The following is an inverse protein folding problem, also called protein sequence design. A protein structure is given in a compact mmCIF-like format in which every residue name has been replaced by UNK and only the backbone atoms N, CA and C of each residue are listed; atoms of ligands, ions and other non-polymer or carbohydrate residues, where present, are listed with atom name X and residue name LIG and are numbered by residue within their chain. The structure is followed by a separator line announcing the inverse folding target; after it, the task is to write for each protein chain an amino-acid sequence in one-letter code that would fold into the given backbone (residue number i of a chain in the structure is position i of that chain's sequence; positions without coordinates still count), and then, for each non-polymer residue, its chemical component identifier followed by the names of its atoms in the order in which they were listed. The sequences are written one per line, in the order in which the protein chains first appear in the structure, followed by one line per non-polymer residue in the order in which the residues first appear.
data_IF_380701722996
#
_entry.id   IF_380701722996
#
_cell.length_a   1.000
_cell.length_b   1.000
_cell.length_c   1.000
_cell.angle_alpha   90.00
_cell.angle_beta   90.00
_cell.angle_gamma   90.00
#
_symmetry.space_group_name_H-M   'P 1'
#
loop_
_entity.id
_entity.type
_entity.pdbx_description
1 polymer ?
#
# COMPACT_ATOMS: atom_id res chain seq x y z
N UNK A 1 15.02 -25.30 27.80
CA UNK A 1 14.59 -24.66 27.61
C UNK A 1 13.46 -24.08 28.81
N UNK A 2 13.63 -23.35 29.84
CA UNK A 2 13.01 -23.27 30.61
C UNK A 2 11.57 -22.30 30.14
N UNK A 3 10.43 -22.65 29.77
CA UNK A 3 9.05 -21.70 29.90
C UNK A 3 8.71 -21.24 31.20
N UNK A 4 9.14 -20.18 31.36
CA UNK A 4 8.25 -19.06 32.44
C UNK A 4 6.91 -18.85 31.83
N UNK A 5 6.12 -18.73 32.56
CA UNK A 5 4.47 -18.42 32.23
C UNK A 5 4.82 -17.16 32.06
N UNK A 6 3.81 -16.85 31.25
CA UNK A 6 3.99 -15.10 30.71
C UNK A 6 3.19 -14.95 31.34
N UNK A 7 3.45 -13.35 32.14
CA UNK A 7 3.30 -12.40 32.98
C UNK A 7 1.97 -12.10 32.57
N UNK A 8 1.02 -11.14 33.47
CA UNK A 8 -0.50 -9.87 33.20
C UNK A 8 0.34 -9.01 32.34
N UNK A 9 1.80 -8.54 32.70
CA UNK A 9 2.30 -7.21 32.67
C UNK A 9 2.84 -7.77 31.17
N UNK A 10 3.34 -8.51 30.79
CA UNK A 10 4.06 -9.11 29.45
C UNK A 10 3.00 -9.24 28.64
N UNK A 11 2.35 -9.79 28.76
CA UNK A 11 0.77 -9.98 27.65
C UNK A 11 0.44 -8.37 27.44
N UNK A 12 0.48 -7.75 28.44
CA UNK A 12 -0.02 -6.16 28.47
C UNK A 12 0.77 -5.25 27.67
N UNK A 13 1.94 -5.83 27.63
CA UNK A 13 3.15 -4.94 26.80
C UNK A 13 3.18 -5.15 25.88
N UNK A 14 2.99 -6.40 25.44
CA UNK A 14 2.91 -6.94 24.15
C UNK A 14 1.70 -6.91 23.43
N UNK A 15 0.17 -6.17 23.90
CA UNK A 15 -0.81 -6.06 23.42
C UNK A 15 -0.24 -4.36 23.20
N UNK A 16 0.16 -3.56 23.95
CA UNK A 16 0.44 -2.04 23.36
C UNK A 16 1.40 -2.17 22.29
N UNK A 17 2.42 -2.30 22.48
CA UNK A 17 3.72 -2.69 21.50
C UNK A 17 2.78 -3.01 20.34
N UNK A 18 2.07 -3.86 19.76
CA UNK A 18 1.20 -4.32 18.59
C UNK A 18 0.17 -3.06 18.60
N UNK A 19 -0.36 -2.66 19.05
CA UNK A 19 -1.47 -1.29 18.47
C UNK A 19 -0.57 0.15 18.39
N UNK A 20 0.39 0.37 19.07
CA UNK A 20 1.24 1.33 18.77
C UNK A 20 2.05 0.89 17.23
N UNK A 21 2.32 -0.19 17.02
CA UNK A 21 3.07 -0.51 15.71
C UNK A 21 1.94 -0.35 14.87
N UNK A 22 1.06 -1.39 14.80
CA UNK A 22 -0.62 -1.11 14.16
C UNK A 22 -1.17 0.13 13.62
N UNK A 23 -1.27 1.32 14.80
CA UNK A 23 -1.02 2.77 14.60
C UNK A 23 -0.10 3.53 14.00
N UNK A 24 1.09 3.21 14.11
CA UNK A 24 2.36 4.23 13.03
C UNK A 24 1.83 3.31 11.69
N UNK A 25 1.82 2.24 10.78
CA UNK A 25 1.84 1.30 10.06
C UNK A 25 0.70 2.32 9.07
N UNK A 26 -0.51 1.31 9.73
CA UNK A 26 -1.27 1.54 8.93
C UNK A 26 -2.74 2.49 9.05
N UNK A 27 -2.31 3.32 10.15
CA UNK A 27 -3.53 4.53 10.46
C UNK A 27 -3.27 5.86 10.24
N UNK A 28 -2.09 5.90 9.83
CA UNK A 28 -1.39 7.80 9.36
C UNK A 28 -2.42 8.31 8.17
N UNK A 29 -2.73 7.28 7.02
CA UNK A 29 -3.40 7.83 5.97
C UNK A 29 -4.78 7.77 5.67
N UNK A 30 -5.25 6.85 6.29
CA UNK A 30 -6.90 7.02 5.92
C UNK A 30 -7.61 7.05 7.26
N UNK A 31 -6.74 7.42 8.81
CA UNK A 31 -7.51 7.36 10.00
C UNK A 31 -8.05 5.79 10.16
N UNK A 32 -8.56 5.07 9.16
CA UNK A 32 -8.66 3.80 9.66
C UNK A 32 -8.40 2.92 10.51
N UNK A 33 -9.13 2.53 11.64
CA UNK A 33 -9.17 2.01 12.68
C UNK A 33 -9.54 0.77 12.78
N UNK A 34 -9.68 0.08 11.61
CA UNK A 34 -10.21 -1.06 11.31
C UNK A 34 -9.17 -2.40 11.73
N UNK A 35 -7.68 -2.27 11.51
CA UNK A 35 -7.14 -2.98 11.83
C UNK A 35 -6.67 -2.85 13.45
N UNK A 36 -6.64 -2.04 13.61
CA UNK A 36 -6.91 -1.90 15.52
C UNK A 36 -7.91 -2.01 15.67
N UNK A 37 -9.07 -2.37 15.83
CA UNK A 37 -10.33 -2.89 16.13
C UNK A 37 -10.16 -4.61 16.06
N UNK A 38 -9.55 -5.48 14.96
CA UNK A 38 -9.11 -6.81 14.66
C UNK A 38 -8.11 -7.11 15.83
N UNK A 39 -7.01 -5.82 16.30
CA UNK A 39 -6.16 -6.21 17.10
C UNK A 39 -7.17 -6.62 18.51
N UNK A 40 -7.68 -5.73 18.76
CA UNK A 40 -8.91 -5.44 19.84
C UNK A 40 -9.45 -6.65 20.01
N UNK A 41 -10.04 -6.96 19.37
CA UNK A 41 -11.54 -8.27 18.98
C UNK A 41 -10.06 -9.50 19.05
N UNK A 42 -9.25 -9.40 19.04
CA UNK A 42 -8.59 -10.88 18.83
C UNK A 42 -8.27 -11.17 19.92
N UNK A 43 -7.83 -10.39 20.84
CA UNK A 43 -7.45 -10.25 22.06
C UNK A 43 -8.50 -10.60 22.81
N UNK A 44 -9.57 -9.66 23.05
CA UNK A 44 -10.63 -10.11 23.64
C UNK A 44 -11.07 -11.68 23.29
N UNK A 45 -11.24 -11.93 22.55
CA UNK A 45 -11.51 -13.32 22.47
C UNK A 45 -10.68 -14.47 22.70
N UNK A 46 -9.32 -13.88 22.63
CA UNK A 46 -9.01 -15.10 23.50
C UNK A 46 -8.38 -14.83 25.09
N UNK A 47 -9.02 -13.64 25.72
CA UNK A 47 -9.62 -13.75 26.97
C UNK A 47 -10.09 -14.72 28.31
N UNK A 48 -11.06 -15.27 27.38
CA UNK A 48 -11.67 -16.51 28.25
C UNK A 48 -10.94 -17.87 27.84
N UNK A 49 -9.63 -18.08 27.08
CA UNK A 49 -9.20 -18.94 27.13
C UNK A 49 -8.71 -20.14 28.31
N UNK A 50 -9.46 -20.81 28.89
CA UNK A 50 -8.85 -21.68 30.11
C UNK A 50 -7.88 -22.76 29.82
N UNK A 51 -7.42 -23.10 28.62
CA UNK A 51 -6.39 -23.97 28.50
C UNK A 51 -4.87 -23.40 28.28
N UNK A 52 -4.36 -23.88 28.93
CA UNK A 52 -2.78 -23.03 29.14
C UNK A 52 -2.10 -23.44 27.84
N UNK A 53 -1.98 -24.57 26.93
CA UNK A 53 -1.52 -25.21 25.86
C UNK A 53 -2.05 -23.92 24.51
N UNK A 54 -3.13 -23.50 24.94
CA UNK A 54 -3.41 -22.52 23.90
C UNK A 54 -3.64 -21.29 24.06
N UNK A 55 -3.36 -20.45 25.47
CA UNK A 55 -2.82 -19.37 25.83
C UNK A 55 -1.39 -19.28 25.72
N UNK A 56 -0.48 -20.37 25.66
CA UNK A 56 0.48 -20.32 25.44
C UNK A 56 1.08 -19.99 24.12
N UNK A 57 0.75 -20.80 23.34
CA UNK A 57 0.23 -20.46 21.72
C UNK A 57 0.05 -19.47 20.91
N UNK A 58 -0.93 -18.59 21.80
CA UNK A 58 -1.98 -17.52 21.31
C UNK A 58 -0.60 -16.08 21.77
N UNK A 59 0.27 -15.78 22.99
CA UNK A 59 1.22 -15.85 23.12
C UNK A 59 2.61 -15.48 22.14
N UNK A 60 2.99 -16.86 22.35
CA UNK A 60 3.60 -16.99 20.91
C UNK A 60 3.53 -16.49 19.53
N UNK A 61 2.39 -16.66 18.73
CA UNK A 61 1.82 -15.74 17.93
C UNK A 61 2.06 -14.48 18.25
N UNK A 62 1.89 -13.99 18.90
CA UNK A 62 1.30 -12.49 19.20
C UNK A 62 2.87 -11.62 19.69
N UNK A 63 3.84 -12.86 19.82
CA UNK A 63 5.09 -12.57 19.70
C UNK A 63 6.10 -11.94 18.50
N UNK A 64 5.35 -13.25 17.69
CA UNK A 64 5.82 -12.95 16.37
C UNK A 64 5.17 -12.75 15.75
N UNK A 65 4.23 -11.79 15.72
CA UNK A 65 3.31 -10.85 15.12
C UNK A 65 4.40 -9.77 15.35
N UNK A 66 4.42 -9.21 16.91
CA UNK A 66 5.31 -8.03 17.25
C UNK A 66 6.43 -7.92 16.32
N UNK A 67 7.39 -8.74 16.40
CA UNK A 67 8.13 -8.94 15.48
C UNK A 67 8.46 -8.92 14.41
N UNK A 68 7.77 -9.03 13.84
CA UNK A 68 7.47 -9.33 12.35
C UNK A 68 7.31 -7.94 11.84
N UNK A 69 6.09 -7.08 12.66
CA UNK A 69 5.74 -5.76 12.19
C UNK A 69 6.89 -5.05 12.38
N UNK A 70 7.40 -5.45 13.63
CA UNK A 70 8.62 -4.40 13.90
C UNK A 70 9.76 -4.49 12.69
N UNK A 71 9.76 -5.76 12.23
CA UNK A 71 10.94 -5.75 11.17
C UNK A 71 10.65 -5.44 10.19
N UNK A 72 9.29 -5.24 9.97
CA UNK A 72 8.77 -4.58 8.33
C UNK A 72 9.21 -3.16 8.34
N UNK A 73 8.80 -2.52 9.39
CA UNK A 73 9.07 -1.22 9.33
C UNK A 73 10.91 -1.09 9.47
N UNK A 74 11.19 -1.32 9.87
CA UNK A 74 13.10 -1.26 10.59
C UNK A 74 13.47 -1.64 8.99
N UNK A 75 12.98 -2.59 7.78
CA UNK A 75 13.29 -2.69 6.81
C UNK A 75 13.14 -2.19 5.95
N UNK A 76 11.97 -0.87 5.88
CA UNK A 76 11.30 0.00 5.39
C UNK A 76 12.24 0.94 5.52
N UNK A 77 12.46 1.49 7.04
CA UNK A 77 13.38 2.63 7.14
C UNK A 77 15.15 2.71 6.48
N UNK A 78 15.37 1.14 6.33
CA UNK A 78 16.85 0.70 6.13
C UNK A 78 16.64 1.01 4.23
N UNK A 79 15.43 0.28 3.60
CA UNK A 79 15.58 0.42 1.98
C UNK A 79 15.22 1.99 1.98
N UNK A 80 14.82 3.02 2.59
CA UNK A 80 14.08 3.78 2.39
C UNK A 80 16.12 4.68 2.33
N UNK A 81 16.71 4.58 3.34
CA UNK A 81 18.26 5.31 3.59
C UNK A 81 19.18 4.72 2.78
N UNK A 82 19.50 3.32 2.56
CA UNK A 82 20.51 2.90 1.53
C UNK A 82 20.37 2.68 0.33
N UNK A 83 19.10 2.66 0.04
CA UNK A 83 18.56 2.30 -1.62
C UNK A 83 17.29 3.27 -1.95
N UNK A 84 17.69 4.45 -2.45
CA UNK A 84 16.76 5.70 -2.66
C UNK A 84 15.99 4.94 -3.84
N UNK A 85 16.80 4.48 -4.69
CA UNK A 85 16.60 4.04 -6.01
C UNK A 85 15.43 2.93 -6.23
N UNK A 86 14.92 2.36 -4.89
CA UNK A 86 13.86 1.57 -4.68
C UNK A 86 12.77 2.04 -5.27
N UNK A 87 12.14 3.02 -5.16
CA UNK A 87 11.14 3.92 -5.18
C UNK A 87 11.13 4.32 -6.23
N UNK A 88 11.81 4.50 -7.57
CA UNK A 88 12.26 4.94 -8.52
C UNK A 88 11.42 4.24 -9.89
N UNK A 89 10.85 4.50 -10.66
CA UNK A 89 10.31 4.25 -12.12
C UNK A 89 11.15 3.71 -12.91
N UNK A 90 11.13 2.80 -14.10
CA UNK A 90 12.38 2.84 -14.82
C UNK A 90 12.45 3.89 -15.98
N UNK A 91 11.67 4.80 -16.02
CA UNK A 91 11.96 6.05 -16.34
C UNK A 91 12.79 6.67 -16.00
N UNK A 92 12.75 7.30 -14.77
CA UNK A 92 13.67 7.97 -13.88
C UNK A 92 14.82 7.36 -13.54
N UNK A 93 14.69 5.97 -13.71
CA UNK A 93 16.02 5.15 -13.15
C UNK A 93 17.40 5.46 -14.67
N UNK A 94 16.34 5.48 -15.95
CA UNK A 94 16.62 5.86 -16.88
C UNK A 94 17.16 7.09 -17.41
N UNK A 95 16.40 8.25 -16.46
CA UNK A 95 16.88 9.64 -17.03
C UNK A 95 17.76 10.04 -16.23
N UNK A 96 18.39 9.75 -14.96
CA UNK A 96 19.49 9.35 -13.98
C UNK A 96 20.66 8.86 -15.05
N UNK A 97 20.43 7.64 -14.99
CA UNK A 97 21.76 6.88 -15.73
C UNK A 97 22.07 7.95 -17.25
N UNK A 98 21.16 8.17 -17.96
CA UNK A 98 21.74 9.07 -19.03
C UNK A 98 22.24 10.62 -18.31
N UNK A 99 21.85 10.90 -17.45
CA UNK A 99 22.20 12.68 -16.72
C UNK A 99 23.82 12.09 -15.85
N UNK A 100 24.25 10.98 -16.01
CA UNK A 100 25.72 10.41 -14.96
C UNK A 100 26.72 10.93 -16.62
N UNK A 101 26.02 10.32 -17.91
CA UNK A 101 26.98 10.68 -18.62
C UNK A 101 27.18 12.10 -19.75
N UNK A 102 26.24 12.58 -18.85
CA UNK A 102 25.76 14.38 -19.53
C UNK A 102 24.68 14.21 -20.59
N UNK A 103 23.72 12.90 -21.00
CA UNK A 103 23.09 12.91 -22.08
C UNK A 103 21.43 13.47 -21.48
N UNK A 104 20.74 13.36 -22.21
CA UNK A 104 19.33 13.96 -21.88
C UNK A 104 18.55 12.46 -22.71
N UNK A 105 17.56 12.08 -21.77
CA UNK A 105 16.67 11.24 -22.77
C UNK A 105 15.51 11.92 -23.72
N UNK A 106 15.84 11.03 -25.02
CA UNK A 106 14.93 11.65 -25.81
C UNK A 106 13.75 11.97 -25.93
N UNK A 107 12.74 13.16 -26.04
CA UNK A 107 11.46 13.14 -26.14
C UNK A 107 10.70 12.20 -26.83
N UNK A 108 9.96 11.57 -26.42
CA UNK A 108 9.09 10.24 -26.94
C UNK A 108 8.11 11.09 -27.86
N UNK A 109 8.44 11.70 -29.25
CA UNK A 109 7.73 11.83 -30.30
C UNK A 109 6.39 10.79 -30.50
N UNK A 110 5.19 11.09 -29.54
CA UNK A 110 3.81 9.62 -29.80
C UNK A 110 2.97 10.34 -28.54
N UNK A 111 3.13 10.69 -27.87
CA UNK A 111 1.78 11.74 -27.26
C UNK A 111 2.26 13.04 -26.80
N UNK A 112 1.52 13.80 -28.12
CA UNK A 112 2.13 15.50 -28.22
C UNK A 112 1.41 15.81 -27.36
N UNK A 113 2.03 16.25 -26.18
CA UNK A 113 1.89 17.59 -25.41
C UNK A 113 3.39 17.73 -24.62
N UNK A 114 3.63 18.81 -24.96
CA UNK A 114 5.09 18.99 -24.04
C UNK A 114 4.63 20.05 -22.81
N UNK A 115 5.12 19.77 -21.70
CA UNK A 115 4.41 20.42 -20.80
C UNK A 115 5.49 21.48 -20.26
N UNK A 116 5.51 22.73 -21.21
CA UNK A 116 5.91 24.25 -20.98
C UNK A 116 6.08 25.11 -21.98
N UNK A 117 4.39 25.30 -22.62
CA UNK A 117 3.94 26.14 -23.20
C UNK A 117 2.86 25.52 -23.99
N UNK A 118 1.77 26.33 -23.28
CA UNK A 118 0.66 26.73 -23.97
C UNK A 118 -0.36 27.81 -22.78
N UNK A 119 0.34 29.46 -22.99
CA UNK A 119 -0.34 30.13 -22.89
C UNK A 119 -0.68 30.42 -24.40
N UNK A 120 -1.07 30.55 -24.71
CA UNK A 120 -1.63 30.48 -25.97
C UNK A 120 -3.17 30.42 -26.90
N UNK A 121 -4.34 31.08 -26.87
CA UNK A 121 -5.53 30.55 -27.93
C UNK A 121 -5.68 29.30 -28.50
N UNK A 122 -6.88 28.43 -27.92
CA UNK A 122 -7.82 28.52 -28.45
C UNK A 122 -8.18 28.39 -30.03
N UNK A 123 -8.00 27.57 -31.12
CA UNK A 123 -8.70 27.71 -32.50
C UNK A 123 -8.12 26.12 -32.72
N UNK A 124 -9.73 25.92 -32.95
CA UNK A 124 -10.15 24.63 -34.04
C UNK A 124 -9.66 23.15 -34.19
N UNK A 125 -10.07 22.40 -32.81
CA UNK A 125 -10.31 20.71 -33.95
C UNK A 125 -11.42 20.83 -34.08
N UNK A 126 -11.94 20.27 -34.77
CA UNK A 126 -13.42 19.71 -35.37
C UNK A 126 -13.27 18.36 -34.84
N UNK A 127 -14.54 18.23 -34.15
CA UNK A 127 -14.83 16.56 -33.89
C UNK A 127 -14.72 15.79 -34.93
N UNK A 128 -13.94 15.23 -35.04
CA UNK A 128 -14.13 14.03 -36.17
C UNK A 128 -15.24 13.07 -35.76
N UNK A 129 -16.16 13.13 -36.56
CA UNK A 129 -17.59 12.08 -36.03
C UNK A 129 -17.02 10.95 -36.08
N UNK A 130 -17.08 10.06 -34.68
CA UNK A 130 -16.45 8.41 -34.47
C UNK A 130 -17.32 7.85 -35.14
N UNK A 131 -16.43 6.82 -36.10
CA UNK A 131 -17.12 5.99 -37.12
C UNK A 131 -18.27 5.10 -36.43
N UNK A 132 -19.38 5.18 -37.06
CA UNK A 132 -21.20 4.60 -36.78
C UNK A 132 -20.80 3.29 -36.22
N UNK A 133 -19.62 2.76 -36.60
CA UNK A 133 -19.51 1.41 -36.04
C UNK A 133 -19.32 1.07 -34.06
N UNK A 134 -18.82 2.64 -33.58
CA UNK A 134 -17.93 2.43 -32.21
C UNK A 134 -19.23 2.87 -31.77
N UNK A 135 -20.38 3.84 -32.59
CA UNK A 135 -22.08 4.70 -31.43
C UNK A 135 -22.68 3.15 -31.32
N UNK A 136 -22.76 2.22 -32.38
CA UNK A 136 -23.63 1.20 -32.60
C UNK A 136 -22.48 0.33 -31.55
N UNK A 137 -21.42 -0.33 -30.98
CA UNK A 137 -21.06 -0.64 -29.95
C UNK A 137 -21.48 -0.27 -28.81
N UNK A 138 -21.03 1.11 -28.55
CA UNK A 138 -21.35 1.65 -26.99
C UNK A 138 -22.77 1.99 -26.26
N UNK A 139 -24.08 1.74 -27.59
CA UNK A 139 -25.43 1.83 -27.40
C UNK A 139 -25.63 -0.03 -27.14
N UNK A 140 -24.67 -0.75 -27.32
CA UNK A 140 -25.22 -1.75 -27.00
C UNK A 140 -24.66 -2.20 -25.82
N UNK A 141 -23.47 -1.82 -25.59
CA UNK A 141 -23.03 -1.79 -23.77
C UNK A 141 -23.91 -1.22 -22.88
N UNK A 142 -24.29 -0.06 -23.24
CA UNK A 142 -25.29 0.65 -22.16
C UNK A 142 -27.01 0.16 -22.49
N UNK A 143 -27.35 -0.73 -23.67
CA UNK A 143 -28.73 -1.24 -22.84
C UNK A 143 -28.31 -3.06 -22.47
N UNK A 144 -26.88 -3.17 -22.22
CA UNK A 144 -26.61 -4.32 -21.62
C UNK A 144 -27.59 -4.76 -19.88
N UNK A 145 -28.22 -4.65 -19.83
CA UNK A 145 -28.72 -5.20 -18.34
C UNK A 145 -27.59 -6.12 -17.29
N UNK A 146 -27.34 -5.48 -16.29
CA UNK A 146 -26.57 -5.82 -15.42
C UNK A 146 -27.08 -6.88 -14.88
N UNK A 147 -26.21 -8.18 -15.25
CA UNK A 147 -26.78 -9.56 -14.85
C UNK A 147 -26.16 -9.71 -12.96
N UNK A 148 -26.91 -9.67 -12.30
CA UNK A 148 -27.09 -9.95 -10.64
C UNK A 148 -26.28 -11.10 -10.64
N UNK A 149 -25.40 -11.97 -10.32
CA UNK A 149 -24.94 -12.61 -9.18
C UNK A 149 -23.78 -12.64 -8.19
#
# INVERSE_FOLDING_TARGET
MSTAAATKAEVLGLYRGILREVSKQYTPRNSNRMWHNEVVATFKNGAGATDAVDVRNRILQAKNFHAFMTSNRTHRELVERYWPVSGMSEGEKLQRTANTVGFSLPKIFGSGVPAGELGGAIDGVAEEPLAPHVEEALKILQKAPSSSS
#
